data_IF_631683551924
#
_entry.id   IF_631683551924
#
_cell.length_a   1.000
_cell.length_b   1.000
_cell.length_c   1.000
_cell.angle_alpha   90.00
_cell.angle_beta   90.00
_cell.angle_gamma   90.00
#
_symmetry.space_group_name_H-M   'P 1'
#
loop_
_entity.id
_entity.type
_entity.pdbx_description
1 polymer ?
#
# COMPACT_ATOMS: atom_id res chain seq x y z
N UNK A 1 -21.84 4.84 10.01
CA UNK A 1 -22.23 3.92 9.01
C UNK A 1 -21.62 3.39 8.20
N UNK A 2 -21.49 2.13 8.34
CA UNK A 2 -20.55 1.02 7.71
C UNK A 2 -20.54 1.16 6.10
N UNK A 3 -21.43 1.30 5.23
CA UNK A 3 -21.97 1.26 3.85
C UNK A 3 -20.74 2.69 3.57
N UNK A 4 -21.25 3.73 4.19
CA UNK A 4 -20.77 5.34 3.60
C UNK A 4 -18.92 4.84 4.30
N UNK A 5 -18.30 4.36 4.91
CA UNK A 5 -16.84 4.10 5.65
C UNK A 5 -16.52 3.08 4.39
N UNK A 6 -17.06 2.22 4.38
CA UNK A 6 -16.40 1.50 2.81
C UNK A 6 -16.39 2.04 1.75
N UNK A 7 -17.17 2.91 1.70
CA UNK A 7 -16.89 3.51 0.16
C UNK A 7 -15.94 4.53 -0.38
N UNK A 8 -15.57 5.08 1.22
CA UNK A 8 -14.89 6.39 1.49
C UNK A 8 -13.36 5.58 1.63
N UNK A 9 -13.23 4.23 1.65
CA UNK A 9 -12.04 4.24 2.56
C UNK A 9 -10.91 4.68 1.94
N UNK A 10 -10.86 3.86 0.64
CA UNK A 10 -10.03 4.62 0.15
C UNK A 10 -9.35 5.99 0.04
N UNK A 11 -10.25 6.93 -0.15
CA UNK A 11 -9.88 8.07 0.05
C UNK A 11 -9.02 8.48 1.54
N UNK A 12 -9.64 7.99 2.21
CA UNK A 12 -8.96 7.59 3.59
C UNK A 12 -7.65 7.81 4.16
N UNK A 13 -7.46 6.41 3.11
CA UNK A 13 -6.04 5.42 2.92
C UNK A 13 -5.18 6.55 2.43
N UNK A 14 -5.73 7.38 1.66
CA UNK A 14 -4.66 8.34 0.64
C UNK A 14 -4.39 9.89 1.99
N UNK A 15 -5.41 9.67 2.43
CA UNK A 15 -5.11 11.05 3.38
C UNK A 15 -4.45 10.68 4.55
N UNK A 16 -4.67 9.56 4.98
CA UNK A 16 -3.39 8.69 5.90
C UNK A 16 -2.63 9.21 5.36
N UNK A 17 -1.97 8.46 4.33
CA UNK A 17 -0.40 8.31 3.79
C UNK A 17 0.01 9.79 3.42
N UNK A 18 -0.80 11.16 3.19
CA UNK A 18 -0.44 12.09 2.96
C UNK A 18 0.31 12.50 4.28
N UNK A 19 -0.51 12.58 5.40
CA UNK A 19 0.00 12.88 6.51
C UNK A 19 0.79 12.24 7.54
N UNK A 20 0.78 11.01 6.61
CA UNK A 20 2.66 10.26 7.26
C UNK A 20 3.77 10.86 6.91
N UNK A 21 3.73 10.97 5.31
CA UNK A 21 4.59 12.15 4.79
C UNK A 21 4.83 13.29 5.05
N UNK A 22 3.91 13.96 5.18
CA UNK A 22 3.53 15.63 5.77
C UNK A 22 4.75 15.26 6.91
N UNK A 23 4.32 14.48 8.09
CA UNK A 23 5.23 14.43 8.96
C UNK A 23 7.19 14.68 8.93
N UNK A 24 7.19 13.73 7.80
CA UNK A 24 8.38 13.84 7.28
C UNK A 24 8.93 14.90 6.03
N UNK A 25 8.44 15.92 6.01
CA UNK A 25 8.14 17.04 5.57
C UNK A 25 8.04 16.31 3.65
N UNK A 26 7.23 15.65 3.29
CA UNK A 26 7.51 15.09 1.78
C UNK A 26 5.75 15.25 1.58
N UNK A 27 5.67 15.62 0.26
CA UNK A 27 4.03 15.14 0.03
C UNK A 27 3.74 13.75 -1.47
N UNK A 28 2.84 13.54 -1.49
CA UNK A 28 2.55 12.50 -2.07
C UNK A 28 3.21 12.62 -3.49
N UNK A 29 3.08 14.07 -4.11
CA UNK A 29 3.64 14.33 -5.28
C UNK A 29 4.85 13.85 -5.38
N UNK A 30 5.37 12.98 -6.09
CA UNK A 30 7.31 12.78 -6.41
C UNK A 30 7.34 11.90 -5.02
N UNK A 31 6.22 11.22 -4.29
CA UNK A 31 6.90 10.35 -3.04
C UNK A 31 6.90 9.20 -3.99
N UNK A 32 8.15 8.16 -3.47
CA UNK A 32 8.03 6.61 -3.89
C UNK A 32 7.14 6.12 -2.85
N UNK A 33 6.23 5.26 -3.58
CA UNK A 33 5.04 4.61 -2.41
C UNK A 33 5.12 3.13 -2.81
N UNK A 34 5.71 2.39 -1.97
CA UNK A 34 5.38 0.47 -2.01
C UNK A 34 4.08 -0.02 -1.73
N UNK A 35 3.28 -0.28 -2.75
CA UNK A 35 2.00 -0.84 -2.36
C UNK A 35 2.33 -2.29 -2.07
N UNK A 36 1.88 -2.69 -0.77
CA UNK A 36 2.17 -4.58 -0.87
C UNK A 36 0.64 -5.18 -0.95
N UNK A 37 0.35 -6.03 -2.08
CA UNK A 37 -0.93 -6.19 -2.35
C UNK A 37 -2.10 -5.49 -3.01
N UNK A 38 -2.68 -5.92 -3.97
CA UNK A 38 -3.52 -5.40 -4.84
C UNK A 38 -4.87 -6.40 -4.77
N UNK A 39 -4.94 -8.08 -4.40
CA UNK A 39 -5.72 -8.20 -3.96
C UNK A 39 -6.78 -8.30 -3.45
N UNK A 40 -8.25 -7.98 -3.54
CA UNK A 40 -9.33 -7.97 -2.75
C UNK A 40 -9.17 -8.71 -1.36
N UNK A 41 -8.52 -10.05 -1.38
CA UNK A 41 -8.46 -11.18 0.19
C UNK A 41 -7.13 -11.72 -0.29
N UNK A 42 -6.70 -11.59 0.62
CA UNK A 42 -4.96 -12.83 1.24
C UNK A 42 -5.13 -13.53 0.29
N UNK A 43 -3.81 -14.10 0.01
CA UNK A 43 -3.90 -15.42 -0.71
C UNK A 43 -4.17 -15.81 -2.11
N UNK A 44 -5.22 -14.59 -2.83
CA UNK A 44 -5.71 -15.04 -4.27
C UNK A 44 -4.85 -13.76 -5.11
N UNK A 45 -5.59 -14.27 -6.40
CA UNK A 45 -4.91 -13.64 -7.36
C UNK A 45 -6.25 -12.70 -8.13
N UNK A 46 -7.68 -12.87 -7.46
CA UNK A 46 -8.56 -11.75 -7.62
C UNK A 46 -8.94 -10.43 -7.42
N UNK A 47 -8.62 -9.59 -8.05
CA UNK A 47 -8.19 -8.20 -7.84
C UNK A 47 -9.71 -7.26 -8.44
N UNK A 48 -10.70 -8.12 -8.67
CA UNK A 48 -12.13 -7.26 -9.17
C UNK A 48 -12.93 -6.77 -7.77
N UNK A 49 -13.14 -5.71 -7.99
CA UNK A 49 -13.56 -4.14 -6.71
C UNK A 49 -12.53 -4.15 -5.85
N UNK A 50 -11.25 -4.59 -5.81
CA UNK A 50 -10.64 -4.10 -5.00
C UNK A 50 -10.46 -2.83 -4.56
N UNK A 51 -10.37 -2.73 -3.61
CA UNK A 51 -10.64 -1.02 -3.02
C UNK A 51 -9.11 -0.82 -3.03
N UNK A 52 -8.30 -1.32 -2.98
CA UNK A 52 -6.70 -0.96 -3.68
C UNK A 52 -6.56 -0.32 -5.05
N UNK A 53 -7.54 -1.05 -6.33
CA UNK A 53 -7.05 0.11 -7.56
C UNK A 53 -7.54 1.02 -7.00
N UNK A 54 -8.85 1.83 -6.55
CA UNK A 54 -9.52 3.20 -6.30
C UNK A 54 -7.62 3.61 -5.41
N UNK A 55 -7.17 3.05 -4.63
CA UNK A 55 -5.94 3.86 -4.38
C UNK A 55 -4.92 4.17 -4.77
N UNK A 56 -4.89 3.24 -5.95
CA UNK A 56 -3.94 3.48 -6.75
C UNK A 56 -4.35 5.03 -7.72
N UNK A 57 -5.37 4.52 -8.20
CA UNK A 57 -6.08 5.85 -8.73
C UNK A 57 -5.06 7.37 -7.92
N UNK A 58 -6.05 7.42 -7.15
CA UNK A 58 -5.44 8.52 -6.12
C UNK A 58 -4.58 8.96 -6.17
N UNK A 59 -3.71 7.79 -5.73
CA UNK A 59 -2.40 7.76 -5.42
C UNK A 59 -1.40 8.97 -6.89
N UNK A 60 -1.85 8.34 -7.79
CA UNK A 60 -1.43 8.84 -9.31
C UNK A 60 -1.59 10.01 -9.72
N UNK A 61 -3.34 10.34 -9.46
CA UNK A 61 -3.65 11.57 -9.46
C UNK A 61 -2.78 12.56 -8.74
N UNK A 62 -2.55 12.24 -7.23
CA UNK A 62 -1.79 13.19 -6.97
C UNK A 62 -0.24 13.14 -6.66
N UNK A 63 0.20 12.61 -7.66
CA UNK A 63 2.04 12.75 -8.62
C UNK A 63 2.39 11.23 -7.89
N UNK A 64 2.42 10.29 -7.43
CA UNK A 64 3.24 9.40 -6.68
C UNK A 64 3.93 8.63 -7.40
N UNK A 65 4.97 8.38 -7.55
CA UNK A 65 5.66 7.38 -7.93
C UNK A 65 5.74 5.93 -7.00
N UNK A 66 4.92 5.40 -7.88
CA UNK A 66 4.50 3.43 -7.14
C UNK A 66 4.65 2.64 -7.45
N UNK A 67 5.36 1.78 -6.70
CA UNK A 67 5.78 0.38 -7.20
C UNK A 67 5.15 -0.86 -6.29
N UNK A 68 4.54 -1.63 -7.31
CA UNK A 68 3.61 -2.57 -6.79
C UNK A 68 4.34 -3.69 -6.27
N UNK A 69 3.76 -4.32 -5.28
CA UNK A 69 4.31 -6.29 -5.40
C UNK A 69 2.73 -6.63 -4.91
N UNK A 70 2.63 -7.44 -6.10
CA UNK A 70 1.18 -8.52 -5.89
C UNK A 70 1.88 -9.88 -6.15
N UNK A 71 2.25 -10.78 -5.43
CA UNK A 71 2.73 -11.82 -5.31
C UNK A 71 2.13 -12.82 -6.33
N UNK A 72 0.68 -13.08 -6.49
CA UNK A 72 -0.38 -13.57 -7.21
C UNK A 72 -1.01 -13.18 -8.36
N UNK A 73 -0.28 -11.80 -8.81
CA UNK A 73 -0.69 -11.66 -10.00
C UNK A 73 0.64 -10.82 -10.52
N UNK A 74 0.46 -10.89 -11.55
CA UNK A 74 2.60 -10.49 -12.22
C UNK A 74 1.76 -9.12 -12.96
N UNK A 75 0.75 -9.19 -13.87
CA UNK A 75 0.36 -8.27 -14.76
C UNK A 75 -0.85 -7.87 -13.97
N UNK A 76 -1.55 -6.40 -14.50
CA UNK A 76 -2.82 -6.41 -14.52
C UNK A 76 -3.12 -5.09 -15.49
N UNK A 77 -4.39 -4.76 -15.88
CA UNK A 77 -4.63 -3.25 -16.05
C UNK A 77 -6.13 -3.12 -15.53
N UNK A 78 -5.94 -1.66 -15.31
CA UNK A 78 -6.98 -0.83 -14.39
C UNK A 78 -7.06 0.69 -15.51
N UNK A 79 -8.10 0.57 -15.78
CA UNK A 79 -8.76 2.05 -16.57
C UNK A 79 -7.44 1.75 -17.65
N UNK A 80 -7.64 1.10 -18.52
CA UNK A 80 -7.22 1.27 -19.68
C UNK A 80 -5.34 1.01 -19.48
N UNK A 81 -4.99 1.45 -18.07
CA UNK A 81 -3.69 1.30 -17.97
C UNK A 81 -2.86 -0.24 -17.49
N UNK A 82 -1.93 -0.56 -18.22
CA UNK A 82 -1.04 -1.38 -17.57
C UNK A 82 -0.09 -1.42 -16.42
N UNK A 83 -0.36 -2.63 -15.35
CA UNK A 83 0.39 -2.49 -13.77
C UNK A 83 1.28 -3.57 -14.20
N UNK A 84 2.92 -3.90 -13.68
CA UNK A 84 3.43 -4.78 -13.45
C UNK A 84 3.60 -4.96 -12.05
N UNK A 85 3.78 -6.31 -11.10
CA UNK A 85 4.28 -6.47 -9.92
C UNK A 85 5.59 -6.34 -9.95
N UNK A 86 6.40 -5.94 -8.59
CA UNK A 86 7.68 -6.17 -8.97
C UNK A 86 8.09 -6.96 -7.50
N UNK A 87 8.97 -7.80 -7.56
CA UNK A 87 9.68 -8.67 -6.63
C UNK A 87 9.92 -7.75 -5.21
N UNK A 88 9.58 -8.59 -4.41
CA UNK A 88 10.00 -7.93 -2.95
C UNK A 88 11.48 -8.12 -3.06
N UNK A 89 12.03 -7.08 -2.55
CA UNK A 89 13.50 -6.73 -2.08
C UNK A 89 13.86 -6.30 -0.78
N UNK A 90 14.41 -5.88 -0.30
CA UNK A 90 15.03 -5.27 1.20
C UNK A 90 15.39 -3.72 0.57
N UNK A 91 16.05 -3.59 -0.87
CA UNK A 91 16.43 -2.46 -1.56
C UNK A 91 15.09 -1.80 -1.45
N UNK A 92 13.97 -2.63 -2.08
CA UNK A 92 13.07 -1.81 -2.60
C UNK A 92 11.72 -1.47 -1.19
N UNK A 93 12.32 -1.98 -0.26
CA UNK A 93 11.67 -1.55 1.07
C UNK A 93 12.19 -0.47 1.58
N UNK A 94 13.72 -0.50 1.44
CA UNK A 94 14.32 0.28 1.75
C UNK A 94 14.30 2.24 0.85
N UNK A 95 14.08 1.88 -0.12
CA UNK A 95 14.24 3.07 -1.15
C UNK A 95 12.44 3.98 -0.87
N UNK A 96 11.74 3.29 -0.71
CA UNK A 96 10.24 3.43 -0.60
C UNK A 96 10.30 4.58 0.19
N UNK A 97 9.64 5.86 0.22
CA UNK A 97 9.09 6.61 1.40
C UNK A 97 8.35 6.16 2.38
N UNK A 98 7.23 5.51 1.89
CA UNK A 98 6.33 4.60 2.39
C UNK A 98 6.18 3.66 2.00
N UNK A 99 5.93 2.75 2.82
CA UNK A 99 5.39 1.14 2.32
C UNK A 99 3.76 0.70 3.06
N UNK A 100 2.97 0.48 1.93
CA UNK A 100 1.30 0.43 2.37
C UNK A 100 1.05 -1.09 2.24
N UNK A 101 0.82 -1.33 3.58
CA UNK A 101 -0.16 -2.89 3.22
C UNK A 101 -1.48 -2.47 2.47
N UNK A 102 -2.10 -2.77 1.78
CA UNK A 102 -3.32 -3.17 1.53
C UNK A 102 -3.63 -4.55 0.57
N UNK A 103 -3.15 -5.26 0.79
CA UNK A 103 -3.78 -6.71 1.06
C UNK A 103 -2.54 -7.54 2.24
N UNK A 104 -3.07 -8.31 2.96
CA UNK A 104 -2.17 -9.02 4.28
C UNK A 104 -2.27 -10.76 3.79
N UNK A 105 -1.16 -10.26 2.28
CA UNK A 105 -0.97 -11.96 1.84
C UNK A 105 -0.29 -12.49 3.12
N UNK A 106 -0.42 -14.01 2.97
CA UNK A 106 0.74 -15.01 4.12
C UNK A 106 2.12 -14.71 4.15
N UNK A 107 2.42 -14.40 2.61
CA UNK A 107 3.92 -14.27 2.65
C UNK A 107 4.69 -12.94 2.93
N UNK A 108 4.38 -12.30 3.00
CA UNK A 108 4.73 -10.90 3.97
C UNK A 108 5.32 -11.34 5.33
N UNK A 109 6.49 -11.35 5.71
CA UNK A 109 7.05 -10.76 6.76
C UNK A 109 6.88 -9.84 7.03
N UNK A 110 6.13 -9.60 8.19
CA UNK A 110 5.52 -8.23 8.92
C UNK A 110 6.61 -7.48 9.48
N UNK A 111 7.49 -8.13 10.66
CA UNK A 111 8.47 -7.50 11.59
C UNK A 111 9.49 -7.13 10.46
N UNK A 112 10.06 -8.08 9.57
CA UNK A 112 10.94 -7.52 8.07
C UNK A 112 11.01 -6.44 7.83
N UNK A 113 9.38 -5.92 7.33
CA UNK A 113 9.34 -4.88 6.82
C UNK A 113 9.30 -3.94 7.58
N UNK A 114 8.94 -4.07 8.54
CA UNK A 114 9.01 -2.90 9.62
C UNK A 114 9.94 -2.37 9.71
N UNK A 115 11.08 -3.42 10.12
CA UNK A 115 12.20 -3.14 10.44
C UNK A 115 13.09 -2.75 9.21
N UNK A 116 12.80 -2.74 8.41
CA UNK A 116 13.57 -2.23 6.89
C UNK A 116 13.04 -1.22 6.14
N UNK A 117 11.73 -0.93 6.35
CA UNK A 117 11.41 0.30 6.01
C UNK A 117 11.60 1.45 6.58
N UNK A 118 11.30 2.58 5.80
CA UNK A 118 11.45 4.16 6.88
C UNK A 118 9.92 4.43 7.66
N UNK A 119 9.19 3.92 6.66
CA UNK A 119 7.40 4.46 7.59
C UNK A 119 6.59 3.10 6.53
N UNK A 120 5.86 2.56 7.39
CA UNK A 120 4.69 1.21 7.24
C UNK A 120 3.60 2.22 7.59
N UNK A 121 2.38 2.01 6.31
CA UNK A 121 1.16 2.43 6.64
C UNK A 121 0.40 0.99 6.44
N UNK A 122 -0.56 0.08 7.79
CA UNK A 122 -1.07 -1.50 7.52
C UNK A 122 -2.31 -0.84 7.66
N UNK A 123 -3.10 -1.07 6.62
CA UNK A 123 -4.54 -1.01 6.21
C UNK A 123 -4.91 -2.38 6.63
N UNK A 124 -4.32 -3.53 6.56
CA UNK A 124 -4.70 -4.68 6.94
C UNK A 124 -5.08 -5.44 8.30
N UNK A 125 -4.18 -5.30 9.05
CA UNK A 125 -3.59 -5.26 10.38
C UNK A 125 -2.55 -6.45 10.41
N UNK A 126 -2.29 -6.82 9.13
CA UNK A 126 -0.69 -7.61 8.85
C UNK A 126 0.52 -6.91 9.90
N UNK A 127 0.29 -6.27 10.70
CA UNK A 127 1.44 -5.87 11.57
C UNK A 127 0.82 -6.27 13.09
N UNK A 128 -0.13 -6.65 13.01
CA UNK A 128 -1.12 -6.78 14.19
C UNK A 128 0.47 -7.73 15.74
N UNK A 129 0.14 -7.12 17.23
CA UNK A 129 1.12 -6.85 17.63
C UNK A 129 2.61 -6.26 17.96
N UNK A 130 2.51 -5.98 16.14
CA UNK A 130 3.98 -5.00 16.18
C UNK A 130 4.12 -3.75 16.78
N UNK A 131 4.73 -3.04 17.57
CA UNK A 131 4.70 -1.67 18.00
C UNK A 131 6.30 -1.12 17.30
N UNK A 132 5.53 -0.21 16.80
CA UNK A 132 7.15 0.61 16.04
C UNK A 132 6.96 2.23 15.99
N UNK A 133 8.06 2.80 15.80
CA UNK A 133 7.84 3.75 16.04
C UNK A 133 7.21 4.62 14.32
N UNK A 134 7.92 4.10 13.30
CA UNK A 134 7.61 3.86 12.04
C UNK A 134 6.11 3.71 11.50
N UNK A 135 5.30 2.87 12.47
CA UNK A 135 4.36 2.27 11.92
C UNK A 135 3.24 2.40 12.51
N UNK A 136 2.23 2.90 11.32
CA UNK A 136 0.71 3.49 11.86
C UNK A 136 -0.16 2.14 11.18
N UNK A 137 -1.01 1.68 11.87
CA UNK A 137 -2.66 1.21 11.73
C UNK A 137 -3.51 1.80 11.47
N UNK A 138 -4.52 1.59 10.15
CA UNK A 138 -5.98 1.89 10.01
C UNK A 138 -6.74 1.66 11.32
#
# INVERSE_FOLDING_TARGET
IAGEINNNMPEYVVERISHMLNREKKSINGSKILLLGVAYKPDIDDLRESPALKVIEHLEKFGAELVINEPFVKDFKHNGKEYHSTDLSDQLIKDADIVVVLTNHSCYDAEHIVKTAKMVFDTRNLTKGIDADNLERL
#
